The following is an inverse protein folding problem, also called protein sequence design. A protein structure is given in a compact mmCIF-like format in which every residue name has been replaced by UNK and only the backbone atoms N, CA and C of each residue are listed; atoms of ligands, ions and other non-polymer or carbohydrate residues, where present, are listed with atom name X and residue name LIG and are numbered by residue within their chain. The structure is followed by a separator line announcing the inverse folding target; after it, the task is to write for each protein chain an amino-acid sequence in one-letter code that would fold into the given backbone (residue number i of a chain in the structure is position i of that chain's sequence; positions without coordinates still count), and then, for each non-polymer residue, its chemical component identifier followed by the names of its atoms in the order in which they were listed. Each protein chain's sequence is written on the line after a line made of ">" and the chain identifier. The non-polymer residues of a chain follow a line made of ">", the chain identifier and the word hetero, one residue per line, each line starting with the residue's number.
data_IF_652996207807
#
_entry.id   IF_652996207807
#
_cell.length_a   1.000
_cell.length_b   1.000
_cell.length_c   1.000
_cell.angle_alpha   90.00
_cell.angle_beta   90.00
_cell.angle_gamma   90.00
#
_symmetry.space_group_name_H-M   'P 1'
#
loop_
_entity.id
_entity.type
_entity.pdbx_description
1 polymer ?
#
# COMPACT_ATOMS: atom_id res chain seq x y z
N UNK A 1 16.74 47.31 -29.07
CA UNK A 1 15.83 47.35 -29.46
C UNK A 1 15.42 45.88 -29.17
N UNK A 2 14.88 44.92 -28.15
CA UNK A 2 14.86 44.06 -27.06
C UNK A 2 14.67 42.61 -27.85
N UNK A 3 15.22 41.47 -27.42
CA UNK A 3 15.67 40.42 -28.32
C UNK A 3 14.79 39.57 -26.82
N UNK A 4 13.73 39.16 -27.99
CA UNK A 4 13.18 38.10 -26.62
C UNK A 4 13.48 36.38 -26.88
N UNK A 5 14.23 36.00 -26.19
CA UNK A 5 14.97 34.88 -26.16
C UNK A 5 14.02 33.47 -26.20
N UNK A 6 14.02 33.12 -27.19
CA UNK A 6 12.83 31.44 -27.34
C UNK A 6 13.38 30.51 -26.32
N UNK A 7 13.11 30.54 -24.89
CA UNK A 7 13.15 29.43 -23.91
C UNK A 7 13.36 29.80 -22.55
N UNK A 8 11.40 29.71 -22.55
CA UNK A 8 10.55 29.68 -21.24
C UNK A 8 9.33 29.38 -21.45
N UNK A 9 9.21 28.25 -22.43
CA UNK A 9 7.47 27.85 -22.28
C UNK A 9 7.73 26.60 -21.35
N UNK A 10 7.03 26.94 -19.97
CA UNK A 10 6.85 26.57 -18.90
C UNK A 10 6.18 25.04 -19.26
N UNK A 11 6.59 23.71 -18.66
CA UNK A 11 6.49 22.62 -18.48
C UNK A 11 5.26 22.98 -17.51
N UNK A 12 4.25 22.24 -17.71
CA UNK A 12 2.83 22.67 -17.14
C UNK A 12 2.92 20.89 -17.17
N UNK A 13 3.69 20.49 -16.02
CA UNK A 13 3.29 19.06 -15.43
C UNK A 13 1.96 19.20 -15.33
N UNK A 14 1.06 18.50 -16.50
CA UNK A 14 -0.40 17.94 -16.11
C UNK A 14 -0.48 16.89 -15.22
N UNK A 15 -0.66 17.49 -13.90
CA UNK A 15 -1.10 16.60 -12.70
C UNK A 15 -1.90 16.57 -12.75
N UNK A 16 -2.54 15.08 -13.31
CA UNK A 16 -3.26 14.09 -13.28
C UNK A 16 -4.18 13.93 -12.27
N UNK A 17 -4.47 14.56 -11.16
CA UNK A 17 -5.16 14.18 -9.67
C UNK A 17 -6.09 13.54 -9.93
N UNK A 18 -5.67 11.92 -9.24
CA UNK A 18 -6.89 11.02 -8.86
C UNK A 18 -7.54 11.75 -7.91
N UNK A 19 -8.43 12.81 -7.92
CA UNK A 19 -9.50 13.01 -7.06
C UNK A 19 -10.24 11.78 -6.80
N UNK A 20 -10.08 11.54 -5.22
CA UNK A 20 -11.02 10.41 -4.56
C UNK A 20 -12.35 10.82 -4.21
N UNK A 21 -13.27 10.25 -4.06
CA UNK A 21 -14.32 10.57 -3.55
C UNK A 21 -14.73 11.19 -2.22
N UNK A 22 -15.57 12.52 -1.80
CA UNK A 22 -15.56 13.17 -0.59
C UNK A 22 -15.50 11.87 0.56
N UNK A 23 -14.76 11.98 1.29
CA UNK A 23 -14.56 11.42 2.76
C UNK A 23 -13.62 10.24 2.61
N UNK A 24 -12.51 9.96 1.36
CA UNK A 24 -11.64 9.45 0.97
C UNK A 24 -10.38 9.75 1.10
N UNK A 25 -10.45 11.31 1.39
CA UNK A 25 -8.87 12.16 1.17
C UNK A 25 -7.78 10.94 1.79
N UNK A 26 -8.09 10.59 2.73
CA UNK A 26 -7.20 9.48 3.54
C UNK A 26 -7.16 8.52 3.34
N UNK A 27 -7.96 7.86 2.42
CA UNK A 27 -7.73 6.32 1.98
C UNK A 27 -6.85 6.43 0.83
N UNK A 28 -6.03 4.93 1.18
CA UNK A 28 -5.50 4.81 0.05
C UNK A 28 -6.27 3.83 -1.59
N UNK A 29 -5.50 4.36 -2.45
CA UNK A 29 -5.64 3.12 -3.73
C UNK A 29 -5.01 2.28 -3.77
N UNK A 30 -3.71 2.44 -3.46
CA UNK A 30 -2.77 1.64 -3.85
C UNK A 30 -1.12 1.75 -3.12
N UNK A 31 -0.08 1.16 -3.04
CA UNK A 31 1.46 1.62 -1.91
C UNK A 31 1.68 2.93 -2.08
N UNK A 32 1.60 3.45 -3.82
CA UNK A 32 1.79 4.54 -4.21
C UNK A 32 1.25 5.66 -3.00
N UNK A 33 0.29 5.53 -2.41
CA UNK A 33 -0.26 6.46 -1.58
C UNK A 33 0.43 6.50 -0.05
N UNK A 34 1.32 5.47 0.03
CA UNK A 34 1.83 5.37 1.24
C UNK A 34 3.28 5.30 1.70
N UNK A 35 3.78 5.46 2.44
CA UNK A 35 5.46 5.94 3.17
C UNK A 35 5.91 4.80 2.51
N UNK A 36 6.86 4.63 2.59
CA UNK A 36 8.53 3.73 2.90
C UNK A 36 7.83 2.79 3.49
N UNK A 37 8.05 1.38 3.92
CA UNK A 37 7.46 0.54 5.35
C UNK A 37 6.13 0.75 5.28
N UNK A 38 5.46 1.13 4.52
CA UNK A 38 3.72 0.87 4.67
C UNK A 38 3.01 -0.13 3.71
N UNK A 39 1.85 0.34 3.56
CA UNK A 39 1.16 -0.64 2.57
C UNK A 39 -0.07 -0.50 2.98
N UNK A 40 -1.02 -0.57 1.60
CA UNK A 40 -2.56 -0.48 1.60
C UNK A 40 -3.08 -1.57 1.75
N UNK A 41 -3.94 -1.33 3.35
CA UNK A 41 -4.69 -2.82 3.39
C UNK A 41 -6.26 -2.00 3.55
N UNK A 42 -7.41 -3.29 3.22
CA UNK A 42 -8.53 -2.78 3.72
C UNK A 42 -8.48 -4.15 4.64
N UNK A 43 -9.55 -3.54 5.85
CA UNK A 43 -10.26 -4.12 6.83
C UNK A 43 -11.48 -5.38 6.64
N UNK A 44 -11.98 -6.27 6.69
CA UNK A 44 -12.86 -7.59 6.77
C UNK A 44 -14.38 -7.05 7.37
N UNK A 45 -13.92 -5.60 7.65
CA UNK A 45 -15.89 -5.27 7.58
C UNK A 45 -16.75 -4.63 6.79
N UNK A 46 -17.88 -4.87 6.69
CA UNK A 46 -18.65 -3.92 5.89
C UNK A 46 -18.44 -2.61 5.70
N UNK A 47 -18.24 -2.05 4.06
CA UNK A 47 -17.84 -0.35 4.45
C UNK A 47 -16.54 -0.15 4.77
N UNK A 48 -15.29 -1.13 5.47
CA UNK A 48 -13.92 -1.08 5.35
C UNK A 48 -13.20 0.46 5.03
N UNK A 49 -12.83 1.24 4.84
CA UNK A 49 -11.64 2.09 4.02
C UNK A 49 -10.53 1.91 3.74
N UNK A 50 -9.97 1.60 2.78
CA UNK A 50 -8.83 1.34 2.86
C UNK A 50 -7.73 2.50 3.11
N UNK A 51 -6.82 1.84 4.21
CA UNK A 51 -5.96 2.54 4.79
C UNK A 51 -4.40 2.52 4.85
N UNK A 52 -3.32 3.15 4.58
CA UNK A 52 -1.78 2.54 5.22
C UNK A 52 -1.74 2.44 6.21
N UNK A 53 -0.76 0.84 6.53
CA UNK A 53 -0.53 0.73 7.59
C UNK A 53 1.15 0.07 7.64
N UNK A 54 1.94 0.26 8.73
CA UNK A 54 3.44 -0.30 8.41
C UNK A 54 3.50 -2.25 8.13
N UNK A 55 4.64 -2.51 7.76
CA UNK A 55 5.11 -3.29 7.33
C UNK A 55 5.13 -4.36 8.69
N UNK A 56 4.88 -5.74 8.84
CA UNK A 56 4.78 -6.57 9.98
C UNK A 56 6.45 -6.70 10.43
N UNK A 57 6.52 -6.29 11.62
CA UNK A 57 7.44 -6.86 12.02
C UNK A 57 7.81 -7.31 13.00
N UNK A 58 8.80 -8.43 13.78
CA UNK A 58 9.08 -9.80 13.76
C UNK A 58 8.22 -9.94 14.85
N UNK A 59 7.20 -10.57 15.36
CA UNK A 59 6.36 -11.28 16.27
C UNK A 59 5.12 -10.57 15.82
N UNK A 60 5.02 -9.29 15.15
CA UNK A 60 3.94 -8.98 14.63
C UNK A 60 2.61 -9.72 14.08
N UNK A 61 1.51 -9.94 14.32
CA UNK A 61 0.52 -10.73 14.07
C UNK A 61 0.43 -10.46 12.67
N UNK A 62 0.09 -11.40 11.47
CA UNK A 62 0.23 -11.29 10.33
C UNK A 62 -0.69 -12.56 9.47
N UNK A 63 -1.13 -12.35 8.44
CA UNK A 63 -2.00 -13.35 7.52
C UNK A 63 -1.48 -14.47 7.32
N UNK A 64 -1.45 -15.52 7.19
CA UNK A 64 -0.90 -16.11 6.02
C UNK A 64 -1.41 -16.43 4.56
N UNK A 65 -0.42 -16.14 4.05
CA UNK A 65 -1.09 -16.58 2.24
C UNK A 65 -1.18 -15.12 2.00
N UNK A 66 -1.26 -14.08 2.81
CA UNK A 66 -2.06 -12.79 1.90
C UNK A 66 -1.71 -11.84 0.84
N UNK A 67 -1.83 -12.58 -0.34
CA UNK A 67 -1.41 -12.01 -1.56
C UNK A 67 -2.20 -10.43 -1.72
N UNK A 68 -1.59 -9.57 -2.09
CA UNK A 68 -2.30 -8.57 -2.72
C UNK A 68 -3.50 -8.64 -3.34
N UNK A 69 -4.68 -8.07 -3.33
CA UNK A 69 -5.56 -7.81 -4.68
C UNK A 69 -6.26 -6.57 -4.83
N UNK A 70 -6.43 -6.59 -6.32
CA UNK A 70 -7.04 -5.26 -6.93
C UNK A 70 -8.65 -5.54 -6.45
N UNK A 71 -9.35 -4.28 -6.18
CA UNK A 71 -10.58 -4.49 -5.87
C UNK A 71 -11.42 -3.27 -6.55
N UNK A 72 -12.87 -3.22 -6.46
CA UNK A 72 -13.65 -2.19 -6.67
C UNK A 72 -14.63 -2.61 -5.18
N UNK A 73 -14.60 -1.50 -4.56
CA UNK A 73 -14.85 -1.15 -3.59
C UNK A 73 -16.54 -0.97 -3.50
N UNK A 74 -17.39 -0.86 -3.12
CA UNK A 74 -18.85 -0.05 -3.30
C UNK A 74 -19.74 0.03 -2.07
N UNK A 75 -19.35 1.53 -2.00
CA UNK A 75 -19.85 1.95 -0.47
C UNK A 75 -21.32 2.64 -0.73
N UNK A 76 -21.98 2.67 0.65
CA UNK A 76 -23.50 3.13 0.26
C UNK A 76 -23.46 4.97 -0.79
N UNK A 77 -24.74 5.11 -0.91
CA UNK A 77 -25.02 6.23 -1.86
C UNK A 77 -24.16 6.08 -3.22
N UNK A 78 -24.44 4.88 -3.21
CA UNK A 78 -23.54 4.70 -4.71
C UNK A 78 -21.85 5.00 -5.24
N UNK A 79 -21.31 4.92 -4.35
CA UNK A 79 -19.91 5.50 -4.46
C UNK A 79 -18.92 4.36 -4.72
N UNK A 80 -18.06 4.14 -5.68
CA UNK A 80 -16.76 2.98 -6.05
C UNK A 80 -16.21 3.48 -5.61
N UNK A 81 -14.84 2.66 -5.33
CA UNK A 81 -13.45 3.09 -5.18
C UNK A 81 -12.73 2.09 -5.82
N UNK A 82 -11.98 2.18 -6.56
CA UNK A 82 -10.86 1.09 -6.87
C UNK A 82 -9.77 1.32 -6.08
N UNK A 83 -9.31 -0.03 -5.95
CA UNK A 83 -8.04 -0.28 -5.03
C UNK A 83 -7.27 -1.21 -6.03
N UNK A 84 -5.59 -1.11 -6.05
CA UNK A 84 -4.86 -2.31 -6.53
C UNK A 84 -4.07 -2.48 -5.31
N UNK A 85 -3.14 -3.57 -5.80
CA UNK A 85 -2.64 -4.15 -4.38
C UNK A 85 -2.35 -3.97 -2.87
N UNK A 86 -3.92 -4.27 -2.72
CA UNK A 86 -4.32 -4.17 -1.81
C UNK A 86 -4.48 -5.25 -0.82
N UNK A 87 -3.88 -5.04 0.47
CA UNK A 87 -3.49 -6.58 1.46
C UNK A 87 -4.78 -6.48 2.39
N UNK A 88 -5.33 -7.61 2.78
CA UNK A 88 -6.00 -7.95 3.84
C UNK A 88 -6.05 -7.57 4.90
N UNK A 89 -6.91 -6.86 6.27
CA UNK A 89 -6.51 -6.64 6.88
C UNK A 89 -5.50 -6.23 7.75
N UNK A 90 -4.06 -7.64 7.32
CA UNK A 90 -2.66 -6.73 7.69
C UNK A 90 -2.00 -6.59 6.41
N UNK A 91 -0.48 -5.54 6.45
CA UNK A 91 0.24 -5.53 5.50
C UNK A 91 1.23 -7.00 5.37
N UNK A 92 2.19 -7.67 4.79
CA UNK A 92 3.03 -8.33 4.66
C UNK A 92 4.25 -8.27 5.85
N UNK A 93 4.67 -9.22 6.39
CA UNK A 93 5.78 -8.94 7.13
C UNK A 93 6.95 -7.92 6.42
N UNK A 94 7.71 -7.34 7.15
CA UNK A 94 8.99 -6.34 6.19
C UNK A 94 9.56 -7.44 5.68
N UNK A 95 10.33 -6.93 4.61
CA UNK A 95 11.72 -7.56 3.48
C UNK A 95 12.91 -8.66 4.06
N UNK A 96 12.64 -10.13 4.14
CA UNK A 96 13.47 -11.17 4.17
C UNK A 96 12.53 -11.68 5.58
N UNK A 97 11.39 -11.46 6.26
CA UNK A 97 10.56 -12.10 6.86
C UNK A 97 9.50 -12.86 6.06
N UNK A 98 8.90 -13.84 6.45
CA UNK A 98 7.60 -14.46 6.31
C UNK A 98 6.45 -14.66 7.54
N UNK A 99 5.16 -14.71 6.64
CA UNK A 99 4.03 -15.11 7.55
C UNK A 99 4.07 -16.13 8.12
N UNK A 100 4.40 -16.89 9.48
CA UNK A 100 3.99 -18.43 9.79
C UNK A 100 3.65 -18.22 10.89
N UNK A 101 2.71 -19.16 11.14
CA UNK A 101 1.69 -19.51 12.58
C UNK A 101 1.15 -17.99 13.10
N UNK A 102 0.78 -16.94 11.70
CA UNK A 102 0.42 -15.89 11.91
C UNK A 102 1.08 -14.79 12.29
N UNK A 103 1.92 -15.30 12.77
CA UNK A 103 3.71 -14.27 13.21
C UNK A 103 4.76 -14.04 12.18
N UNK A 104 5.13 -12.71 11.98
CA UNK A 104 6.16 -12.25 11.00
C UNK A 104 7.48 -12.45 11.94
N UNK A 105 8.15 -13.52 11.11
CA UNK A 105 9.25 -14.51 11.20
C UNK A 105 10.58 -14.35 10.18
N UNK A 106 11.59 -14.56 10.56
CA UNK A 106 12.91 -14.61 9.77
C UNK A 106 12.62 -15.41 9.07
N UNK A 107 12.70 -15.23 7.65
CA UNK A 107 13.09 -16.41 6.68
C UNK A 107 14.51 -17.43 6.82
N UNK A 108 13.75 -18.82 6.41
CA UNK A 108 14.50 -19.69 7.16
C UNK A 108 15.12 -20.09 5.35
N UNK A 109 16.19 -20.80 5.25
CA UNK A 109 16.98 -21.44 4.64
C UNK A 109 16.43 -22.80 4.26
N UNK A 110 16.49 -23.76 3.26
CA UNK A 110 16.23 -24.89 2.79
C UNK A 110 16.64 -25.44 3.92
N UNK A 111 17.99 -25.49 4.79
CA UNK A 111 18.16 -26.46 6.06
C UNK A 111 17.66 -25.51 6.97
N UNK A 112 16.82 -25.19 7.00
CA UNK A 112 16.26 -24.75 8.78
C UNK A 112 16.62 -23.57 9.57
N UNK A 113 17.80 -22.36 8.83
CA UNK A 113 18.16 -21.55 9.38
C UNK A 113 17.72 -19.87 8.81
N UNK A 114 17.47 -19.19 10.00
CA UNK A 114 17.11 -17.80 9.36
C UNK A 114 18.55 -17.41 8.25
N UNK A 115 17.54 -16.92 7.20
CA UNK A 115 18.03 -16.28 7.09
C UNK A 115 19.05 -14.69 7.56
N UNK A 116 20.13 -14.44 7.11
CA UNK A 116 20.79 -13.30 8.06
C UNK A 116 19.56 -12.35 8.06
N UNK A 117 19.30 -11.66 8.66
CA UNK A 117 17.90 -10.32 8.67
C UNK A 117 19.10 -8.97 9.23
N UNK A 118 19.39 -7.90 8.32
CA UNK A 118 20.41 -7.05 8.38
C UNK A 118 18.90 -5.97 9.15
N UNK A 119 19.57 -5.39 10.32
CA UNK A 119 18.80 -4.85 10.99
C UNK A 119 19.29 -3.26 10.92
#
# INVERSE_FOLDING_TARGET
>A
MLKFSVGAILLLCAMASSQKPQGFEEACSGPEDCQPGECCVLGMQRFSIPNCRKLGQIGDTCRPNNAPENRSLWYPRGIEFASHNTYTLFCPCDAGMTCWDARCQPTKDDFGNALDYQQ
#
